data_IF_180859456483
#
_entry.id   IF_180859456483
#
_cell.length_a   1.000
_cell.length_b   1.000
_cell.length_c   1.000
_cell.angle_alpha   90.00
_cell.angle_beta   90.00
_cell.angle_gamma   90.00
#
_symmetry.space_group_name_H-M   'P 1'
#
loop_
_entity.id
_entity.type
_entity.pdbx_description
1 polymer ?
#
# COMPACT_ATOMS: atom_id res chain seq x y z
N UNK A 1 -2.95 2.08 -31.81
CA UNK A 1 -3.31 2.07 -30.08
C UNK A 1 -2.45 2.41 -29.20
N UNK A 2 -2.60 3.55 -28.19
CA UNK A 2 -1.74 4.00 -27.15
C UNK A 2 -1.49 3.00 -26.38
N UNK A 3 -0.42 1.84 -26.50
CA UNK A 3 -0.63 0.98 -25.14
C UNK A 3 -0.14 1.60 -23.88
N UNK A 4 -1.16 1.03 -23.00
CA UNK A 4 -0.58 1.04 -21.93
C UNK A 4 -0.69 -0.02 -20.71
N UNK A 5 -0.07 0.24 -19.71
CA UNK A 5 -0.15 -0.73 -18.68
C UNK A 5 -1.41 -1.26 -17.69
N UNK A 6 -2.07 -0.02 -17.78
CA UNK A 6 -3.16 0.26 -17.12
C UNK A 6 -4.50 0.61 -18.35
N UNK A 7 -5.06 -0.52 -18.26
CA UNK A 7 -6.53 -0.31 -19.51
C UNK A 7 -7.01 0.84 -19.46
N UNK A 8 -7.81 1.53 -20.32
CA UNK A 8 -8.30 3.21 -20.39
C UNK A 8 -9.43 2.93 -19.86
N UNK A 9 -10.16 2.08 -19.41
CA UNK A 9 -11.59 1.79 -18.78
C UNK A 9 -11.40 2.20 -17.19
N UNK A 10 -10.18 2.01 -16.92
CA UNK A 10 -9.95 1.99 -15.12
C UNK A 10 -8.78 2.66 -14.62
N UNK A 11 -8.85 4.29 -15.83
CA UNK A 11 -7.79 5.19 -15.53
C UNK A 11 -7.98 5.74 -13.94
N UNK A 12 -8.80 5.33 -12.90
CA UNK A 12 -8.54 6.64 -11.67
C UNK A 12 -7.66 5.06 -10.58
N UNK A 13 -6.54 5.62 -10.35
CA UNK A 13 -5.99 5.02 -9.73
C UNK A 13 -6.60 5.47 -7.90
N UNK A 14 -7.05 4.83 -7.39
CA UNK A 14 -7.54 4.49 -5.79
C UNK A 14 -6.88 4.71 -5.07
N UNK A 15 -7.32 5.66 -3.94
CA UNK A 15 -5.81 5.91 -2.54
C UNK A 15 -6.50 5.99 -1.48
N UNK A 16 -5.80 5.29 -0.86
CA UNK A 16 -6.18 5.12 0.60
C UNK A 16 -4.96 5.40 1.70
N UNK A 17 -5.19 6.21 2.13
CA UNK A 17 -4.27 6.26 3.91
C UNK A 17 -4.50 6.15 4.71
N UNK A 18 -4.25 5.31 5.76
CA UNK A 18 -4.40 5.06 6.97
C UNK A 18 -3.33 5.21 8.35
N UNK A 19 -3.49 5.96 9.49
CA UNK A 19 -2.71 6.04 10.48
C UNK A 19 -2.92 4.91 11.49
N UNK A 20 -1.75 4.27 11.82
CA UNK A 20 -1.64 3.04 12.52
C UNK A 20 -1.63 3.56 13.86
N UNK A 21 -0.74 4.61 14.51
CA UNK A 21 -0.49 5.02 15.71
C UNK A 21 0.90 4.14 16.04
N UNK A 22 0.98 4.43 16.81
CA UNK A 22 2.42 2.92 17.37
C UNK A 22 2.23 1.50 17.19
N UNK A 23 3.11 1.32 15.74
CA UNK A 23 2.96 -0.13 15.33
C UNK A 23 4.48 -0.39 15.07
N UNK A 24 4.83 -1.54 15.56
CA UNK A 24 6.36 -1.96 15.28
C UNK A 24 6.78 -2.32 14.14
N UNK A 25 7.08 -1.54 13.45
CA UNK A 25 6.99 -1.87 11.98
C UNK A 25 7.96 -3.50 11.95
N UNK A 26 7.42 -4.15 10.48
CA UNK A 26 8.31 -5.03 10.27
C UNK A 26 8.73 -6.17 11.01
N UNK A 27 7.85 -6.76 11.73
CA UNK A 27 8.07 -8.16 12.76
C UNK A 27 7.92 -9.32 11.72
N UNK A 28 6.64 -9.72 11.08
CA UNK A 28 6.18 -10.71 10.68
C UNK A 28 5.53 -10.32 9.41
N UNK A 29 5.57 -10.90 8.56
CA UNK A 29 5.08 -11.06 7.09
C UNK A 29 5.10 -12.52 6.60
N UNK A 30 4.00 -12.69 5.70
CA UNK A 30 3.74 -13.86 4.94
C UNK A 30 3.07 -13.66 3.71
N UNK A 31 3.61 -14.34 2.64
CA UNK A 31 3.21 -14.07 1.02
C UNK A 31 3.31 -15.49 0.91
N UNK A 32 2.16 -16.22 -0.08
CA UNK A 32 2.35 -17.14 -0.57
C UNK A 32 1.35 -16.85 -2.27
N UNK A 33 2.20 -17.56 -3.37
CA UNK A 33 1.26 -17.89 -4.45
C UNK A 33 1.27 -19.15 -4.79
N UNK A 34 -0.22 -19.08 -5.86
CA UNK A 34 -1.09 -20.40 -6.03
C UNK A 34 -0.94 -20.53 -7.48
N UNK A 35 -0.58 -21.21 -8.04
CA UNK A 35 -0.63 -20.96 -9.95
C UNK A 35 -1.86 -21.97 -9.88
N UNK A 36 -2.82 -21.15 -11.18
CA UNK A 36 -3.57 -22.28 -11.64
C UNK A 36 -3.51 -22.56 -12.69
N UNK A 37 -2.65 -22.04 -13.64
CA UNK A 37 -2.33 -22.40 -14.82
C UNK A 37 -0.82 -22.36 -14.90
N UNK A 38 -0.40 -23.25 -16.32
CA UNK A 38 1.22 -23.50 -16.85
C UNK A 38 1.45 -21.83 -17.02
N UNK A 39 1.14 -20.90 -17.65
CA UNK A 39 1.92 -20.00 -17.54
C UNK A 39 1.18 -18.96 -16.53
N UNK A 40 1.55 -17.81 -16.26
CA UNK A 40 1.45 -17.26 -14.73
C UNK A 40 1.52 -15.99 -15.28
N UNK A 41 0.19 -15.42 -15.64
CA UNK A 41 0.08 -14.16 -15.99
C UNK A 41 0.60 -12.66 -14.64
N UNK A 42 0.35 -13.12 -13.34
CA UNK A 42 0.91 -12.63 -12.05
C UNK A 42 1.93 -12.91 -11.00
N UNK A 43 2.20 -11.34 -10.74
CA UNK A 43 3.39 -11.13 -9.66
C UNK A 43 3.13 -10.91 -8.61
N UNK A 44 3.78 -11.01 -7.33
CA UNK A 44 4.20 -10.24 -6.47
C UNK A 44 5.13 -9.95 -5.80
N UNK A 45 5.33 -9.29 -4.98
CA UNK A 45 6.41 -8.49 -4.31
C UNK A 45 6.77 -8.31 -2.67
N UNK A 46 7.73 -8.46 -2.31
CA UNK A 46 7.66 -7.72 -0.61
C UNK A 46 8.98 -6.86 -0.89
N UNK A 47 9.17 -5.68 -0.47
CA UNK A 47 10.68 -5.27 -0.04
C UNK A 47 10.65 -4.42 0.89
N UNK A 48 11.37 -5.10 1.61
CA UNK A 48 11.08 -4.27 3.45
C UNK A 48 13.18 -3.58 3.82
N UNK A 49 13.00 -2.33 3.96
CA UNK A 49 14.14 -1.54 3.89
C UNK A 49 14.31 -0.14 3.37
N UNK A 50 14.83 0.30 3.36
CA UNK A 50 14.89 1.74 3.27
C UNK A 50 13.92 2.63 1.36
N UNK A 51 13.07 3.20 2.11
CA UNK A 51 12.42 3.46 1.09
C UNK A 51 12.58 4.70 0.08
N UNK A 52 13.61 4.96 0.63
CA UNK A 52 13.97 6.25 -0.25
C UNK A 52 15.69 5.96 -0.86
N UNK A 53 16.45 6.74 -2.02
CA UNK A 53 17.63 6.80 -2.65
C UNK A 53 18.61 7.11 -1.52
N UNK A 54 18.28 7.61 -0.80
CA UNK A 54 19.27 8.48 0.49
C UNK A 54 19.47 7.03 1.74
N UNK A 55 20.54 7.25 2.39
CA UNK A 55 20.91 6.56 3.56
C UNK A 55 20.02 6.93 4.89
N UNK A 56 20.07 8.46 5.18
CA UNK A 56 18.74 8.82 6.45
C UNK A 56 17.51 8.33 5.64
N UNK A 57 16.89 7.74 4.87
CA UNK A 57 15.71 7.37 5.11
C UNK A 57 15.18 6.72 5.65
N UNK A 58 13.30 6.95 5.78
CA UNK A 58 12.30 6.08 6.61
C UNK A 58 12.71 4.67 6.10
N UNK A 59 12.67 3.76 7.18
CA UNK A 59 12.04 2.34 6.71
C UNK A 59 10.98 1.75 6.36
N UNK A 60 10.57 1.57 5.65
CA UNK A 60 9.38 0.76 5.55
C UNK A 60 9.14 -0.39 4.73
N UNK A 61 7.89 -0.97 4.42
CA UNK A 61 7.74 -2.58 3.92
C UNK A 61 6.92 -1.86 3.06
N UNK A 62 7.22 -2.62 1.31
CA UNK A 62 6.67 -2.07 0.05
C UNK A 62 5.74 -3.68 0.02
N UNK A 63 4.51 -3.58 -0.40
CA UNK A 63 3.97 -4.84 -0.82
C UNK A 63 3.48 -4.77 -2.11
N UNK A 64 3.32 -5.52 -3.20
CA UNK A 64 2.82 -5.54 -4.04
C UNK A 64 2.04 -7.19 -5.28
N UNK A 65 0.79 -6.36 -5.33
CA UNK A 65 0.38 -7.62 -6.18
C UNK A 65 -0.28 -6.87 -7.26
N UNK A 66 0.11 -8.01 -8.13
CA UNK A 66 0.04 -7.69 -9.72
C UNK A 66 -0.40 -8.76 -10.62
N UNK A 67 -1.94 -8.60 -11.10
CA UNK A 67 -2.69 -9.27 -12.07
C UNK A 67 -2.61 -9.12 -13.01
N UNK A 68 -1.72 -9.72 -13.99
CA UNK A 68 -1.57 -9.74 -15.32
C UNK A 68 -2.43 -10.52 -16.20
N UNK A 69 -2.95 -9.65 -16.66
CA UNK A 69 -3.57 -10.08 -18.28
C UNK A 69 -3.37 -10.21 -19.66
N UNK A 70 -3.70 -10.27 -20.29
CA UNK A 70 -3.83 -10.55 -22.28
C UNK A 70 -2.22 -10.67 -21.92
N UNK A 71 -1.08 -10.89 -23.45
CA UNK A 71 0.12 -10.98 -23.89
C UNK A 71 1.36 -11.33 -22.63
N UNK A 72 0.59 -12.75 -21.87
CA UNK A 72 1.48 -13.06 -20.79
C UNK A 72 1.92 -12.15 -19.48
N UNK A 73 3.22 -12.29 -19.18
CA UNK A 73 3.46 -12.35 -17.68
C UNK A 73 4.34 -10.76 -17.45
N UNK A 74 4.20 -10.31 -19.00
CA UNK A 74 5.66 -9.16 -19.62
C UNK A 74 4.62 -7.78 -18.49
N UNK A 75 3.43 -7.55 -18.70
CA UNK A 75 3.27 -6.14 -17.93
C UNK A 75 3.25 -6.78 -16.56
N UNK A 76 2.86 -7.94 -15.81
CA UNK A 76 2.99 -7.78 -14.53
C UNK A 76 4.20 -7.58 -13.40
N UNK A 77 5.15 -8.29 -14.69
CA UNK A 77 6.56 -8.44 -14.43
C UNK A 77 7.21 -7.13 -14.60
N UNK A 78 6.60 -6.57 -15.66
CA UNK A 78 7.55 -5.04 -15.64
C UNK A 78 7.20 -4.13 -14.22
N UNK A 79 5.77 -4.18 -13.83
CA UNK A 79 5.76 -3.78 -12.64
C UNK A 79 6.43 -3.79 -11.44
N UNK A 80 6.49 -5.31 -11.34
CA UNK A 80 7.04 -5.93 -10.33
C UNK A 80 8.87 -5.84 -10.47
N UNK A 81 9.43 -4.93 -11.28
CA UNK A 81 10.74 -4.99 -11.81
C UNK A 81 11.24 -3.04 -11.57
N UNK A 82 10.19 -2.63 -11.68
CA UNK A 82 9.82 -0.92 -11.59
C UNK A 82 9.40 -0.08 -10.56
N UNK A 83 8.22 -0.78 -10.41
CA UNK A 83 7.06 -0.17 -9.71
C UNK A 83 8.13 0.42 -8.33
N UNK A 84 8.86 -0.52 -7.50
CA UNK A 84 8.94 0.10 -5.84
C UNK A 84 10.05 0.91 -6.23
N UNK A 85 11.46 1.37 -7.21
CA UNK A 85 12.14 1.92 -7.72
C UNK A 85 11.85 3.35 -7.80
N UNK A 86 10.73 3.34 -8.42
CA UNK A 86 9.88 4.84 -9.31
C UNK A 86 9.72 5.78 -7.62
N UNK A 87 8.78 4.56 -6.91
CA UNK A 87 8.34 4.87 -5.58
C UNK A 87 9.29 5.43 -4.68
N UNK A 88 10.23 5.17 -4.61
CA UNK A 88 11.86 5.42 -4.23
C UNK A 88 12.39 6.51 -4.37
N UNK A 89 12.55 7.01 -5.83
CA UNK A 89 12.84 8.06 -6.69
C UNK A 89 11.88 8.96 -6.43
N UNK A 90 10.27 9.12 -6.07
CA UNK A 90 9.22 9.86 -6.23
C UNK A 90 9.26 10.01 -4.54
N UNK A 91 9.55 9.47 -2.99
CA UNK A 91 10.21 9.76 -2.07
C UNK A 91 11.39 10.50 -1.77
N UNK A 92 12.23 10.74 -2.66
CA UNK A 92 13.54 11.52 -2.80
C UNK A 92 13.32 12.60 -3.56
N UNK A 93 12.72 12.97 -4.51
CA UNK A 93 12.11 14.07 -4.73
C UNK A 93 11.69 15.01 -3.40
N UNK A 94 10.89 16.65 -4.08
CA UNK A 94 10.56 17.61 -3.33
C UNK A 94 9.73 17.31 -2.36
N UNK A 95 8.78 16.19 -2.20
CA UNK A 95 7.53 16.25 -1.69
C UNK A 95 7.93 15.42 -0.16
N UNK A 96 9.60 14.84 0.06
CA UNK A 96 10.10 14.56 1.26
C UNK A 96 9.40 13.33 2.36
N UNK A 97 8.01 13.10 2.29
CA UNK A 97 7.42 12.02 3.07
C UNK A 97 6.49 11.28 1.69
N UNK A 98 5.66 9.66 2.22
CA UNK A 98 5.18 9.28 1.13
C UNK A 98 3.61 9.42 1.71
N UNK A 99 3.15 9.83 0.21
CA UNK A 99 1.77 10.63 -0.19
C UNK A 99 0.94 9.96 -1.28
N UNK A 100 0.29 10.31 -1.28
CA UNK A 100 -0.98 9.91 -2.86
C UNK A 100 0.12 10.44 -3.68
N UNK A 101 0.39 11.76 -3.70
CA UNK A 101 1.66 12.14 -5.03
C UNK A 101 2.71 11.44 -5.11
N UNK A 102 3.00 10.91 -4.46
CA UNK A 102 4.62 9.76 -4.95
C UNK A 102 3.94 8.69 -5.45
N UNK A 103 2.64 8.29 -5.12
CA UNK A 103 2.46 6.88 -5.84
C UNK A 103 1.88 7.02 -7.30
N UNK A 104 1.33 8.64 -7.20
CA UNK A 104 0.57 8.77 -8.51
C UNK A 104 1.62 9.44 -9.62
N UNK A 105 2.68 9.96 -9.16
CA UNK A 105 3.60 10.11 -9.42
C UNK A 105 4.62 8.86 -10.39
N UNK A 106 4.28 7.87 -9.49
CA UNK A 106 5.08 6.51 -9.53
C UNK A 106 4.34 5.49 -10.68
N UNK A 107 2.91 6.12 -10.64
CA UNK A 107 1.96 5.00 -11.47
C UNK A 107 2.09 5.46 -12.83
N UNK A 108 2.19 7.01 -13.06
CA UNK A 108 2.18 7.66 -13.95
C UNK A 108 3.77 7.60 -14.81
N UNK A 109 4.92 7.40 -14.38
CA UNK A 109 6.35 6.84 -14.47
C UNK A 109 6.47 5.50 -15.00
N UNK A 110 5.68 4.71 -14.50
CA UNK A 110 5.14 3.38 -14.73
C UNK A 110 4.95 3.46 -16.18
N UNK A 111 3.63 4.05 -16.14
CA UNK A 111 3.15 3.85 -17.55
C UNK A 111 3.47 4.55 -18.52
N UNK A 112 4.26 5.52 -18.39
CA UNK A 112 4.91 6.00 -19.46
C UNK A 112 6.35 5.40 -19.84
N UNK A 113 7.35 4.89 -18.98
CA UNK A 113 8.11 3.74 -19.13
C UNK A 113 7.58 2.59 -19.62
N UNK A 114 6.63 2.13 -19.63
CA UNK A 114 5.84 1.20 -20.23
C UNK A 114 5.72 1.35 -21.75
N UNK A 115 4.95 2.43 -21.82
CA UNK A 115 4.67 2.76 -23.56
C UNK A 115 5.39 2.84 -24.03
N UNK A 116 6.94 3.45 -23.49
CA UNK A 116 8.25 3.32 -24.55
C UNK A 116 8.61 2.15 -24.47
N UNK A 117 8.55 1.17 -24.01
CA UNK A 117 9.33 0.01 -24.40
C UNK A 117 7.95 -0.73 -25.28
N UNK A 118 6.77 -0.92 -25.47
CA UNK A 118 5.67 -1.03 -26.16
C UNK A 118 6.46 -0.60 -27.42
N UNK A 119 6.67 0.57 -27.77
CA UNK A 119 6.64 1.47 -29.04
C UNK A 119 7.91 0.86 -29.41
N UNK A 120 8.97 0.72 -28.91
CA UNK A 120 10.21 0.39 -29.23
C UNK A 120 10.63 -1.57 -29.41
N UNK A 121 9.47 -2.28 -28.72
CA UNK A 121 9.93 -4.05 -28.65
C UNK A 121 8.71 -4.42 -29.65
N UNK A 122 7.91 -3.82 -29.78
CA UNK A 122 6.30 -4.62 -29.77
C UNK A 122 6.33 -5.32 -31.20
N UNK A 123 7.40 -5.02 -32.05
CA UNK A 123 7.59 -5.54 -33.75
C UNK A 123 8.36 -6.68 -33.24
N UNK A 124 9.27 -7.04 -32.03
CA UNK A 124 9.85 -8.24 -31.89
C UNK A 124 8.76 -8.89 -30.92
N UNK A 125 8.47 -8.40 -30.11
CA UNK A 125 7.32 -8.75 -28.67
C UNK A 125 5.94 -8.36 -29.45
N UNK A 126 4.95 -8.39 -29.79
CA UNK A 126 3.77 -8.28 -30.00
C UNK A 126 2.76 -8.58 -29.37
N UNK A 127 3.06 -9.58 -28.09
CA UNK A 127 2.18 -10.12 -27.19
C UNK A 127 2.38 -8.30 -26.49
N UNK A 128 3.54 -8.05 -25.84
CA UNK A 128 3.37 -6.36 -25.32
C UNK A 128 2.24 -5.30 -25.63
N UNK A 129 1.67 -5.52 -26.77
CA UNK A 129 0.31 -4.70 -27.26
C UNK A 129 -0.61 -4.85 -26.31
N UNK A 130 -1.01 -6.08 -26.03
CA UNK A 130 -2.08 -6.61 -25.56
C UNK A 130 -1.75 -6.94 -24.15
N UNK A 131 -1.05 -6.89 -23.62
CA UNK A 131 -0.53 -7.05 -22.08
C UNK A 131 -1.05 -5.96 -20.94
N UNK A 132 -1.40 -6.25 -19.83
CA UNK A 132 -1.94 -5.46 -19.37
C UNK A 132 -1.68 -5.96 -17.73
N UNK A 133 -2.21 -5.02 -16.97
CA UNK A 133 -2.10 -5.78 -15.64
C UNK A 133 -3.12 -5.12 -14.35
N UNK A 134 -3.97 -5.33 -13.76
CA UNK A 134 -3.88 -4.77 -12.04
C UNK A 134 -3.06 -4.56 -11.62
N UNK A 135 -2.99 -3.17 -10.46
CA UNK A 135 -1.86 -3.14 -9.67
C UNK A 135 -2.53 -3.25 -8.27
N UNK A 136 -2.01 -3.61 -7.30
CA UNK A 136 -2.02 -2.99 -5.32
C UNK A 136 -0.75 -2.91 -5.25
N UNK A 137 -0.58 -1.60 -4.76
CA UNK A 137 0.61 -1.75 -3.90
C UNK A 137 -0.21 -1.06 -2.17
N UNK A 138 0.58 -1.59 -1.86
CA UNK A 138 0.70 -1.39 -0.11
C UNK A 138 1.92 -1.57 0.87
N UNK A 139 2.18 0.47 1.48
CA UNK A 139 3.23 0.55 1.72
C UNK A 139 3.37 0.86 3.15
N UNK A 140 3.61 0.74 4.17
CA UNK A 140 3.69 0.69 5.68
C UNK A 140 4.86 1.62 6.18
N UNK A 141 4.62 2.74 6.26
CA UNK A 141 6.19 3.79 6.41
C UNK A 141 5.70 4.68 7.81
N UNK A 142 6.51 4.68 8.62
CA UNK A 142 6.09 5.86 9.36
C UNK A 142 4.73 5.87 10.52
N UNK A 143 4.87 4.58 10.52
CA UNK A 143 3.33 4.23 11.44
C UNK A 143 2.25 4.78 10.63
N UNK A 144 2.02 4.53 9.19
CA UNK A 144 1.13 4.50 8.38
C UNK A 144 1.06 3.38 7.10
N UNK A 145 -0.30 3.73 6.65
CA UNK A 145 -0.11 2.51 5.45
C UNK A 145 -0.56 3.28 4.02
N UNK A 146 0.07 3.19 3.50
CA UNK A 146 -0.37 3.57 1.61
C UNK A 146 -1.28 2.97 1.24
N UNK A 147 -2.09 2.51 0.39
CA UNK A 147 -2.82 1.65 -0.34
C UNK A 147 -3.01 2.24 -1.57
N UNK A 148 -2.07 2.04 -2.90
CA UNK A 148 -3.01 2.63 -3.98
C UNK A 148 -3.31 1.11 -5.27
N UNK A 149 -4.28 1.77 -5.89
CA UNK A 149 -4.48 0.33 -6.49
C UNK A 149 -5.52 1.11 -8.28
N UNK A 150 -5.04 -0.10 -8.88
CA UNK A 150 -6.02 0.11 -10.20
C UNK A 150 -6.33 -1.22 -10.62
N UNK A 151 -7.70 -1.46 -11.35
CA UNK A 151 -8.18 -2.64 -11.21
C UNK A 151 -9.09 -3.40 -10.35
N UNK A 152 -8.88 -4.43 -9.72
CA UNK A 152 -9.96 -5.15 -9.38
C UNK A 152 -9.40 -6.08 -8.46
N UNK A 153 -8.07 -5.94 -7.99
CA UNK A 153 -7.61 -6.45 -6.87
C UNK A 153 -7.74 -5.49 -5.45
N UNK A 154 -7.61 -6.32 -4.60
CA UNK A 154 -8.47 -5.56 -3.11
C UNK A 154 -7.09 -5.66 -1.88
N UNK A 155 -7.29 -4.66 -0.84
CA UNK A 155 -6.37 -4.68 0.55
C UNK A 155 -7.75 -4.69 1.16
N UNK A 156 -7.45 -5.54 2.71
CA UNK A 156 -8.30 -5.37 3.59
C UNK A 156 -7.09 -5.00 4.76
N UNK A 157 -7.72 -4.13 5.58
CA UNK A 157 -7.22 -4.01 6.97
C UNK A 157 -7.88 -4.29 7.58
N UNK A 158 -7.63 -5.55 9.04
CA UNK A 158 -8.23 -5.74 10.23
C UNK A 158 -7.59 -4.88 11.12
N UNK A 159 -7.98 -4.69 12.12
CA UNK A 159 -8.20 -3.70 13.08
C UNK A 159 -8.41 -4.55 14.48
N UNK A 160 -8.15 -5.07 15.44
CA UNK A 160 -8.43 -5.23 16.83
C UNK A 160 -9.29 -4.19 17.34
N UNK A 161 -10.31 -4.46 17.99
CA UNK A 161 -11.19 -3.89 18.77
C UNK A 161 -10.10 -3.14 19.83
N UNK A 162 -9.78 -1.66 20.11
CA UNK A 162 -9.09 -1.45 21.44
C UNK A 162 -9.87 -2.08 22.45
N UNK A 163 -9.22 -2.68 23.39
CA UNK A 163 -9.71 -3.06 24.66
C UNK A 163 -10.66 -2.05 25.37
N UNK A 164 -11.50 -2.09 26.16
CA UNK A 164 -12.19 -0.78 26.62
C UNK A 164 -11.46 -1.13 28.07
N UNK A 165 -10.92 0.33 28.29
CA UNK A 165 -10.42 0.51 29.62
C UNK A 165 -11.56 -0.01 30.51
N UNK A 166 -11.11 -0.39 31.38
CA UNK A 166 -12.54 -0.84 32.89
C UNK A 166 -12.68 0.94 32.97
N UNK A 167 -14.34 0.47 33.12
CA UNK A 167 -14.96 1.40 33.61
C UNK A 167 -14.18 1.45 34.66
N UNK A 168 -14.00 2.90 35.19
CA UNK A 168 -13.63 2.81 36.73
C UNK A 168 -14.67 2.04 37.70
N UNK A 169 -13.84 1.36 38.73
CA UNK A 169 -14.23 0.53 39.59
C UNK A 169 -16.10 1.78 40.20
N UNK A 170 -17.23 1.26 40.17
CA UNK A 170 -18.22 1.90 40.93
C UNK A 170 -17.65 2.30 41.65
N UNK A 171 -18.35 4.05 42.25
CA UNK A 171 -17.54 4.69 43.25
C UNK A 171 -18.15 3.48 44.46
N UNK A 172 -16.60 3.12 45.37
CA UNK A 172 -17.86 2.65 46.27
C UNK A 172 -18.35 3.40 47.06
N UNK A 173 -19.55 2.76 47.53
CA UNK A 173 -20.52 2.81 48.65
C UNK A 173 -19.89 3.65 49.96
N UNK A 174 -20.33 4.72 50.46
CA UNK A 174 -19.57 5.46 51.47
C UNK A 174 -19.38 4.95 52.60
N UNK A 175 -18.63 3.73 52.68
CA UNK A 175 -19.05 3.32 54.16
C UNK A 175 -17.99 4.21 55.42
N UNK A 176 -18.97 4.49 56.17
CA UNK A 176 -18.89 4.87 57.35
C UNK A 176 -17.39 5.59 57.93
N UNK A 177 -16.70 6.78 57.24
CA UNK A 177 -16.12 7.17 58.01
C UNK A 177 -16.94 8.92 58.62
N UNK A 178 -16.97 9.01 59.76
CA UNK A 178 -17.17 10.73 59.92
C UNK A 178 -18.42 11.38 59.94
N UNK A 179 -19.43 11.15 60.63
CA UNK A 179 -20.33 12.12 61.09
C UNK A 179 -19.94 13.35 62.02
N UNK A 180 -19.80 14.50 60.94
CA UNK A 180 -19.39 15.77 61.64
C UNK A 180 -20.81 16.22 61.82
N UNK A 181 -21.38 16.56 63.08
CA UNK A 181 -22.46 17.38 63.49
C UNK A 181 -22.57 18.49 63.67
N UNK A 182 -22.66 19.49 62.72
CA UNK A 182 -23.66 20.64 62.54
C UNK A 182 -23.43 21.63 60.93
N UNK A 183 -24.49 21.45 60.59
CA UNK A 183 -25.46 22.78 59.77
C UNK A 183 -26.69 22.09 59.56
N UNK A 184 -27.60 22.76 60.09
CA UNK A 184 -29.43 22.91 59.74
C UNK A 184 -29.23 24.29 58.98
N UNK A 185 -29.80 23.43 58.02
CA UNK A 185 -31.16 24.65 57.47
C UNK A 185 -30.77 26.33 56.95
N UNK A 186 -30.87 26.79 55.99
CA UNK A 186 -32.28 27.13 55.15
C UNK A 186 -32.30 26.49 53.85
#
# INVERSE_FOLDING_TARGET
MLASIFKPSANTIEYSEIKLGHHQWGRDFSMAAVKSALEVPSHSQVESGSMSLHTSSPYGTFVGIYDGHGGGPNASEFIKNHLFELSKVGLTSDLGEMSSDVLDLSFFALDEKYTHLVQNESEALPNLLSAGSSCLVGIVIGGRVYVAKVGDSRAVLAQLPRPKQPLSPPMEPWTNRHIVPGCLSI
#
